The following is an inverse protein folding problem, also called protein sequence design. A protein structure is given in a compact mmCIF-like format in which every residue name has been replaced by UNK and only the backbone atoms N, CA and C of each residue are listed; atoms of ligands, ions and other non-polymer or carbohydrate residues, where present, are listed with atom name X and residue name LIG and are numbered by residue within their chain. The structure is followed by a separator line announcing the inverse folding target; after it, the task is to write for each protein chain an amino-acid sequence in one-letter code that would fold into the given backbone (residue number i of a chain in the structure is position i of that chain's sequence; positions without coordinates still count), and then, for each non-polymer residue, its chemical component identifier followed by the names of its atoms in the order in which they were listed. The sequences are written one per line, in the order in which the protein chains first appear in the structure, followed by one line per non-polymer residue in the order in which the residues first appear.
data_IF_448861630681
#
_entry.id   IF_448861630681
#
_cell.length_a   1.000
_cell.length_b   1.000
_cell.length_c   1.000
_cell.angle_alpha   90.00
_cell.angle_beta   90.00
_cell.angle_gamma   90.00
#
_symmetry.space_group_name_H-M   'P 1'
#
loop_
_entity.id
_entity.type
_entity.pdbx_description
1 polymer ?
#
# COMPACT_ATOMS: atom_id res chain seq x y z
N UNK A 1 11.56 10.51 -44.83
CA UNK A 1 10.71 10.94 -44.00
C UNK A 1 9.86 10.37 -42.92
N UNK A 2 8.75 9.11 -43.30
CA UNK A 2 8.29 8.10 -42.64
C UNK A 2 8.71 7.37 -41.74
N UNK A 3 10.24 6.98 -41.99
CA UNK A 3 11.01 5.76 -41.03
C UNK A 3 11.75 6.80 -39.88
N UNK A 4 11.67 8.15 -39.96
CA UNK A 4 12.09 8.97 -38.83
C UNK A 4 11.41 8.86 -38.22
N UNK A 5 9.90 9.62 -38.60
CA UNK A 5 8.43 9.58 -37.46
C UNK A 5 8.12 8.34 -36.86
N UNK A 6 8.61 7.10 -37.50
CA UNK A 6 8.38 6.22 -36.89
C UNK A 6 9.25 5.95 -35.76
N UNK A 7 10.52 5.66 -36.10
CA UNK A 7 12.21 5.86 -34.92
C UNK A 7 11.46 6.80 -34.13
N UNK A 8 11.14 8.15 -34.36
CA UNK A 8 10.85 8.83 -33.31
C UNK A 8 9.15 8.74 -32.15
N UNK A 9 8.33 8.34 -32.66
CA UNK A 9 7.12 8.15 -32.02
C UNK A 9 7.73 6.28 -30.72
N UNK A 10 8.76 5.28 -31.40
CA UNK A 10 9.00 4.23 -31.01
C UNK A 10 9.81 4.63 -29.75
N UNK A 11 10.59 6.17 -29.34
CA UNK A 11 11.12 6.24 -28.57
C UNK A 11 10.73 7.58 -27.29
N UNK A 12 9.09 7.37 -27.78
CA UNK A 12 8.32 8.28 -26.79
C UNK A 12 7.20 7.16 -26.19
N UNK A 13 7.74 5.50 -26.45
CA UNK A 13 6.64 4.34 -25.73
C UNK A 13 7.82 4.15 -24.37
N UNK A 14 8.50 4.77 -23.66
CA UNK A 14 9.41 4.35 -22.80
C UNK A 14 9.09 5.08 -21.49
N UNK A 15 8.77 4.64 -20.43
CA UNK A 15 8.59 5.58 -19.53
C UNK A 15 8.96 5.44 -18.18
N UNK A 16 10.03 6.07 -17.37
CA UNK A 16 10.94 6.14 -16.22
C UNK A 16 9.70 6.27 -15.08
N UNK A 17 10.23 5.13 -14.03
CA UNK A 17 9.52 5.58 -12.98
C UNK A 17 10.61 5.52 -11.98
N UNK A 18 10.46 6.39 -10.83
CA UNK A 18 11.38 6.55 -10.05
C UNK A 18 10.47 6.18 -8.70
N UNK A 19 11.38 5.08 -8.13
CA UNK A 19 11.02 4.82 -6.86
C UNK A 19 11.62 5.46 -5.76
N UNK A 20 11.46 6.32 -4.66
CA UNK A 20 12.19 7.11 -4.07
C UNK A 20 12.69 5.72 -3.03
N UNK A 21 13.66 6.66 -2.11
CA UNK A 21 14.35 5.63 -0.96
C UNK A 21 13.23 5.48 0.10
N UNK A 22 13.10 4.57 0.75
CA UNK A 22 11.99 4.21 1.55
C UNK A 22 10.89 3.31 1.25
N UNK A 23 10.69 3.24 0.11
CA UNK A 23 9.71 2.61 -1.03
C UNK A 23 10.14 1.54 -1.47
N UNK A 24 9.70 0.75 -2.17
CA UNK A 24 9.84 -0.59 -3.26
C UNK A 24 8.67 -0.44 -4.53
N UNK A 25 8.98 -0.76 -5.35
CA UNK A 25 8.04 -0.95 -6.58
C UNK A 25 7.66 -2.45 -7.00
N UNK A 26 6.42 -2.81 -7.12
CA UNK A 26 6.28 -3.76 -7.13
C UNK A 26 5.17 -3.74 -8.55
N UNK A 27 5.87 -4.42 -9.44
CA UNK A 27 5.58 -4.66 -11.11
C UNK A 27 4.61 -5.72 -11.25
N UNK A 28 3.26 -4.80 -11.70
CA UNK A 28 2.36 -5.15 -12.53
C UNK A 28 2.00 -5.20 -14.15
N UNK A 29 2.39 -6.48 -15.20
CA UNK A 29 2.44 -6.63 -15.97
C UNK A 29 0.94 -7.23 -16.49
N UNK A 30 0.30 -6.68 -17.25
CA UNK A 30 -0.84 -7.09 -18.19
C UNK A 30 -1.78 -7.69 -17.08
N UNK A 31 -1.57 -6.71 -15.97
CA UNK A 31 -2.69 -7.35 -14.80
C UNK A 31 -2.12 -8.32 -13.75
N UNK A 32 -0.61 -9.03 -14.28
CA UNK A 32 -0.10 -10.09 -13.65
C UNK A 32 1.04 -9.14 -12.57
N UNK A 33 0.64 -9.56 -11.18
CA UNK A 33 1.93 -9.10 -10.53
C UNK A 33 3.35 -10.46 -10.74
N UNK A 34 4.23 -9.41 -10.32
CA UNK A 34 5.64 -10.22 -10.31
C UNK A 34 5.79 -9.96 -8.79
N UNK A 35 6.62 -11.40 -8.70
CA UNK A 35 7.00 -11.68 -7.04
C UNK A 35 7.87 -10.64 -6.72
N UNK A 36 8.79 -10.07 -7.30
CA UNK A 36 9.85 -9.37 -6.93
C UNK A 36 9.68 -8.23 -6.70
N UNK A 37 10.01 -7.41 -5.87
CA UNK A 37 10.01 -6.23 -4.94
C UNK A 37 11.27 -5.58 -5.85
N UNK A 38 11.26 -4.23 -6.37
CA UNK A 38 12.37 -3.64 -6.68
C UNK A 38 12.86 -2.36 -6.10
N UNK A 39 14.03 -2.27 -5.59
CA UNK A 39 14.45 -1.72 -5.21
C UNK A 39 14.13 -0.12 -5.13
N UNK A 40 14.61 0.90 -4.12
CA UNK A 40 14.53 2.62 -4.68
C UNK A 40 15.86 2.68 -5.83
N UNK A 41 14.95 3.65 -7.21
CA UNK A 41 16.20 3.92 -8.20
C UNK A 41 14.89 4.29 -9.24
N UNK A 42 15.59 4.35 -10.69
CA UNK A 42 14.75 4.58 -11.55
C UNK A 42 14.58 2.93 -12.17
N UNK A 43 13.13 3.30 -12.59
CA UNK A 43 13.09 2.06 -13.49
C UNK A 43 12.88 2.36 -14.76
N UNK A 44 12.97 1.88 -15.97
CA UNK A 44 11.96 2.03 -17.05
C UNK A 44 10.92 0.42 -17.35
N UNK A 45 10.24 1.25 -17.61
CA UNK A 45 8.97 0.69 -17.62
C UNK A 45 7.98 1.17 -18.85
N UNK A 46 7.42 -0.23 -19.42
CA UNK A 46 6.36 0.75 -20.70
C UNK A 46 5.34 1.11 -20.28
N UNK A 47 4.78 2.24 -19.87
CA UNK A 47 3.35 2.39 -19.49
C UNK A 47 2.38 2.31 -20.19
N UNK A 48 1.86 1.45 -21.37
CA UNK A 48 1.17 0.78 -22.02
C UNK A 48 0.46 -0.57 -21.41
N UNK A 49 1.89 -1.33 -20.97
CA UNK A 49 1.54 -2.58 -20.42
C UNK A 49 1.69 -2.73 -18.89
N UNK A 50 2.80 -1.99 -18.55
CA UNK A 50 2.85 -2.57 -16.81
C UNK A 50 2.67 -1.01 -16.13
N UNK A 51 2.12 -1.59 -14.96
CA UNK A 51 1.73 -0.63 -13.97
C UNK A 51 2.95 -0.96 -12.92
N UNK A 52 3.57 0.16 -12.13
CA UNK A 52 4.22 -0.14 -10.80
C UNK A 52 3.35 0.70 -9.97
N UNK A 53 3.21 -0.03 -8.42
CA UNK A 53 2.51 -0.21 -7.43
C UNK A 53 3.50 0.72 -6.33
N UNK A 54 3.76 1.38 -5.49
CA UNK A 54 4.58 1.84 -5.05
C UNK A 54 4.59 1.51 -3.76
N UNK A 55 5.19 0.98 -2.73
CA UNK A 55 4.86 0.43 -1.09
C UNK A 55 6.11 0.84 -0.70
N UNK A 56 5.44 1.82 1.16
CA UNK A 56 6.19 2.27 1.89
C UNK A 56 7.10 0.76 2.37
N UNK A 57 8.09 1.03 2.81
CA UNK A 57 9.41 -0.05 4.06
C UNK A 57 9.49 0.64 4.93
N UNK A 58 9.05 2.32 5.09
CA UNK A 58 9.47 2.68 5.78
C UNK A 58 8.24 2.57 7.36
N UNK A 59 8.52 2.79 8.44
CA UNK A 59 7.60 2.71 9.65
C UNK A 59 6.47 4.62 9.46
N UNK A 60 5.14 3.77 8.70
CA UNK A 60 4.04 4.69 8.46
C UNK A 60 3.23 4.74 9.46
N UNK A 61 2.92 6.21 10.28
CA UNK A 61 1.91 6.62 11.34
C UNK A 61 0.73 6.45 9.98
N UNK A 62 -0.66 5.39 10.96
CA UNK A 62 -1.73 5.82 10.79
C UNK A 62 -2.79 6.31 11.80
N UNK A 63 -3.08 7.21 11.41
CA UNK A 63 -3.97 8.06 12.53
C UNK A 63 -5.15 7.54 11.62
N UNK A 64 -6.48 6.52 13.57
CA UNK A 64 -7.91 6.40 13.08
C UNK A 64 -8.40 6.57 14.61
N UNK A 65 -9.75 7.69 13.82
CA UNK A 65 -10.85 7.84 14.80
C UNK A 65 -11.74 6.34 15.11
N UNK A 66 -11.95 6.11 15.88
CA UNK A 66 -12.71 4.62 16.45
C UNK A 66 -13.55 4.83 16.69
N UNK A 67 -15.08 4.37 17.25
CA UNK A 67 -16.51 4.79 18.04
C UNK A 67 -16.49 3.18 18.50
N UNK A 68 -16.21 3.15 19.65
CA UNK A 68 -15.58 1.58 20.76
C UNK A 68 -16.59 1.69 21.38
N UNK A 69 -17.37 0.47 21.67
CA UNK A 69 -18.67 0.48 22.58
C UNK A 69 -17.60 0.29 23.95
N UNK A 70 -18.32 0.34 24.94
CA UNK A 70 -17.85 0.34 26.67
C UNK A 70 -18.47 -0.54 27.12
N UNK A 71 -18.24 -1.53 28.17
CA UNK A 71 -18.89 -2.33 28.68
C UNK A 71 -20.57 -2.05 28.77
N UNK A 72 -20.89 -0.95 29.17
CA UNK A 72 -22.22 -0.08 29.21
C UNK A 72 -23.34 0.08 28.27
N UNK A 73 -22.93 -0.41 26.62
CA UNK A 73 -23.26 -0.22 25.71
C UNK A 73 -23.13 1.38 25.06
N UNK A 74 -22.18 2.65 25.96
CA UNK A 74 -22.25 3.70 25.48
C UNK A 74 -20.85 3.34 24.44
N UNK A 75 -20.72 4.45 23.19
CA UNK A 75 -19.72 4.41 22.52
C UNK A 75 -19.23 5.39 22.97
N UNK A 76 -17.56 5.37 22.85
CA UNK A 76 -16.38 5.77 23.29
C UNK A 76 -15.78 6.55 21.68
N UNK A 77 -15.34 7.52 21.73
CA UNK A 77 -14.60 8.03 20.48
C UNK A 77 -13.53 8.22 20.84
N UNK A 78 -12.14 7.20 20.21
CA UNK A 78 -11.00 7.10 20.82
C UNK A 78 -10.04 7.42 19.39
N UNK A 79 -9.40 8.30 19.33
CA UNK A 79 -8.16 8.45 18.53
C UNK A 79 -6.67 7.94 18.96
N UNK A 80 -6.31 7.06 17.90
CA UNK A 80 -5.07 6.14 18.20
C UNK A 80 -4.32 6.36 16.75
N UNK A 81 -3.13 5.67 17.13
CA UNK A 81 -1.83 6.08 15.81
C UNK A 81 -1.26 4.53 15.90
N UNK A 82 -1.63 4.02 14.58
CA UNK A 82 -0.82 3.00 14.51
C UNK A 82 0.38 2.66 13.97
N UNK A 83 1.49 2.94 14.25
CA UNK A 83 2.74 2.52 13.78
C UNK A 83 3.05 0.75 13.41
N UNK A 84 3.12 0.97 11.87
CA UNK A 84 3.50 -0.31 11.04
C UNK A 84 4.53 -0.26 9.74
N UNK A 85 5.10 -0.99 9.40
CA UNK A 85 6.08 -1.32 8.14
C UNK A 85 5.63 -2.66 7.35
N UNK A 86 6.26 -2.38 6.21
CA UNK A 86 6.24 -3.49 5.27
C UNK A 86 8.12 -3.89 5.18
N UNK A 87 7.80 -5.13 5.17
CA UNK A 87 9.28 -5.81 4.91
C UNK A 87 9.27 -5.89 3.42
N UNK A 88 10.18 -5.30 3.06
CA UNK A 88 10.55 -5.00 1.46
C UNK A 88 10.32 -6.13 0.85
N UNK A 89 10.77 -7.56 1.21
CA UNK A 89 10.55 -9.06 0.46
C UNK A 89 9.08 -9.19 0.46
N UNK A 90 8.29 -8.49 1.56
CA UNK A 90 7.11 -9.20 1.25
C UNK A 90 5.75 -8.40 0.85
N UNK A 91 6.74 -7.41 0.37
CA UNK A 91 5.68 -6.18 -0.23
C UNK A 91 4.29 -6.99 -1.40
N UNK A 92 5.10 -7.76 -2.49
CA UNK A 92 4.86 -8.22 -3.61
C UNK A 92 3.99 -9.27 -3.29
N UNK A 93 3.60 -10.12 -2.17
CA UNK A 93 2.71 -11.11 -1.54
C UNK A 93 1.63 -9.80 -0.77
N UNK A 94 2.14 -9.17 0.09
CA UNK A 94 1.03 -8.29 0.21
C UNK A 94 -0.18 -7.34 -0.26
N UNK A 95 0.76 -6.97 -1.60
CA UNK A 95 -0.20 -6.86 -2.89
C UNK A 95 -1.14 -7.34 -3.56
N UNK A 96 0.02 -8.68 -3.65
CA UNK A 96 -0.91 -9.73 -4.28
C UNK A 96 -2.33 -10.21 -3.61
N UNK A 97 -2.30 -10.57 -2.38
CA UNK A 97 -3.27 -11.11 -1.40
C UNK A 97 -4.05 -10.26 -1.03
N UNK A 98 -3.72 -8.91 -0.46
CA UNK A 98 -4.96 -7.62 -0.08
C UNK A 98 -4.95 -6.76 -0.62
N UNK A 99 -4.09 -6.82 -1.84
CA UNK A 99 -4.36 -5.60 -2.52
C UNK A 99 -3.84 -3.97 -2.15
N UNK A 100 -3.69 -3.43 -2.77
CA UNK A 100 -3.35 -1.93 -2.74
C UNK A 100 -3.95 -1.04 -1.62
N UNK A 101 -5.18 -1.59 -0.73
CA UNK A 101 -5.91 -0.88 0.07
C UNK A 101 -5.55 -2.08 1.04
N UNK A 102 -4.58 -2.75 1.32
CA UNK A 102 -4.11 -3.40 2.46
C UNK A 102 -3.96 -2.39 4.27
N UNK A 103 -4.14 -1.22 4.12
CA UNK A 103 -4.08 -0.34 5.36
C UNK A 103 -5.89 -0.64 5.65
N UNK A 104 -6.50 0.10 5.08
CA UNK A 104 -8.36 -0.36 5.13
C UNK A 104 -8.57 -1.98 5.49
N UNK A 105 -8.44 -2.68 4.30
CA UNK A 105 -8.84 -3.90 4.32
C UNK A 105 -7.99 -4.99 5.91
N UNK A 106 -6.86 -4.70 6.22
CA UNK A 106 -6.00 -5.46 6.98
C UNK A 106 -5.97 -5.03 8.03
N UNK A 107 -5.38 -3.29 7.95
CA UNK A 107 -4.14 -2.87 9.30
C UNK A 107 -5.93 -2.74 10.41
N UNK A 108 -6.83 -1.99 9.18
CA UNK A 108 -7.50 -1.01 9.71
C UNK A 108 -8.52 -1.96 10.61
N UNK A 109 -8.93 -2.99 9.98
CA UNK A 109 -9.80 -4.36 10.29
C UNK A 109 -9.64 -4.99 12.04
N UNK A 110 -8.56 -5.73 11.31
CA UNK A 110 -8.03 -6.62 12.43
C UNK A 110 -8.08 -5.46 13.79
N UNK A 111 -7.13 -4.08 13.93
CA UNK A 111 -7.10 -3.71 15.00
C UNK A 111 -8.97 -2.91 15.52
N UNK A 112 -9.70 -2.74 14.87
CA UNK A 112 -11.07 -2.58 14.74
C UNK A 112 -11.36 -3.33 15.92
N UNK A 113 -11.42 -4.73 15.09
CA UNK A 113 -11.80 -5.89 16.27
C UNK A 113 -11.00 -6.01 17.34
N UNK A 114 -10.15 -6.11 17.33
CA UNK A 114 -9.12 -6.21 18.79
C UNK A 114 -9.32 -4.82 19.76
N UNK A 115 -9.42 -4.24 19.12
CA UNK A 115 -9.68 -2.33 20.26
C UNK A 115 -11.20 -2.80 20.55
N UNK A 116 -12.24 -3.23 19.98
CA UNK A 116 -13.82 -3.71 20.29
C UNK A 116 -13.47 -4.61 21.21
N UNK A 117 -12.80 -5.47 21.18
CA UNK A 117 -13.09 -6.87 22.01
C UNK A 117 -12.24 -6.23 23.61
N UNK A 118 -11.03 -5.36 23.34
CA UNK A 118 -10.78 -4.76 24.66
C UNK A 118 -11.74 -3.86 25.57
N UNK A 119 -12.06 -2.93 24.61
CA UNK A 119 -12.78 -1.81 24.82
C UNK A 119 -14.07 -2.45 25.66
N UNK A 120 -14.95 -3.04 25.27
CA UNK A 120 -16.47 -4.09 25.70
C UNK A 120 -15.80 -4.44 27.20
N UNK A 121 -14.56 -4.82 27.72
CA UNK A 121 -14.12 -5.29 29.10
C UNK A 121 -14.27 -4.61 29.77
N UNK A 122 -14.23 -2.87 29.24
CA UNK A 122 -13.87 -2.13 30.71
C UNK A 122 -14.86 -1.05 30.18
N UNK A 123 -15.58 -0.43 31.79
CA UNK A 123 -16.28 0.51 31.86
C UNK A 123 -15.49 1.67 31.27
N UNK A 124 -16.89 2.34 30.61
CA UNK A 124 -16.40 4.01 30.38
C UNK A 124 -15.92 4.92 31.68
N UNK A 125 -15.16 5.24 31.70
CA UNK A 125 -14.98 6.50 32.98
C UNK A 125 -14.47 7.89 32.79
#
# INVERSE_FOLDING_TARGET
MKRLFAVLALAFLSSCVIVDPGYVGVKSTLGKLKPKAYQPGLMTVNPLITRVVVVPTRTVNLEVRLNLPSKEGLNVLAEISILYHIQSSQAPNVIQTVGERYEDVMILSVFRSAAADVCSRYMAK
#
